data_IF_166244317958
#
_entry.id   IF_166244317958
#
_cell.length_a   1.000
_cell.length_b   1.000
_cell.length_c   1.000
_cell.angle_alpha   90.00
_cell.angle_beta   90.00
_cell.angle_gamma   90.00
#
_symmetry.space_group_name_H-M   'P 1'
#
loop_
_entity.id
_entity.type
_entity.pdbx_description
1 polymer ?
#
# COMPACT_ATOMS: atom_id res chain seq x y z
N UNK A 1 -34.48 -43.57 33.14
CA UNK A 1 -33.40 -42.83 32.30
C UNK A 1 -33.94 -41.31 32.53
N UNK A 2 -33.09 -40.49 33.02
CA UNK A 2 -33.10 -39.15 33.03
C UNK A 2 -32.29 -38.53 31.68
N UNK A 3 -32.89 -37.52 30.89
CA UNK A 3 -32.10 -36.32 29.95
C UNK A 3 -31.45 -35.32 30.68
N UNK A 4 -29.96 -35.57 30.66
CA UNK A 4 -29.45 -34.46 31.34
C UNK A 4 -29.60 -33.33 29.98
N UNK A 5 -30.12 -32.01 30.79
CA UNK A 5 -29.67 -30.95 29.56
C UNK A 5 -28.19 -30.64 29.75
N UNK A 6 -27.46 -30.08 28.53
CA UNK A 6 -26.34 -29.19 28.13
C UNK A 6 -26.66 -28.07 28.26
N UNK A 7 -25.85 -26.72 29.07
CA UNK A 7 -26.42 -25.74 28.96
C UNK A 7 -25.15 -25.43 27.90
N UNK A 8 -26.15 -24.30 27.03
CA UNK A 8 -25.50 -23.23 26.04
C UNK A 8 -24.44 -21.96 26.94
N UNK A 9 -22.90 -22.17 26.93
CA UNK A 9 -22.32 -21.19 27.63
C UNK A 9 -22.68 -20.15 25.89
N UNK A 10 -23.19 -18.94 26.47
CA UNK A 10 -23.03 -17.88 25.72
C UNK A 10 -21.48 -17.05 26.21
N UNK A 11 -20.18 -17.58 25.32
CA UNK A 11 -19.21 -16.31 25.58
C UNK A 11 -19.59 -15.26 25.03
N UNK A 12 -19.78 -14.44 26.29
CA UNK A 12 -19.91 -12.86 26.34
C UNK A 12 -18.55 -12.74 25.54
N UNK A 13 -18.20 -12.18 24.00
CA UNK A 13 -17.02 -11.82 23.17
C UNK A 13 -17.04 -10.12 24.19
N UNK A 14 -15.55 -9.86 24.83
CA UNK A 14 -15.87 -9.20 25.27
C UNK A 14 -15.56 -7.90 24.60
N UNK A 15 -16.19 -6.52 24.74
CA UNK A 15 -16.14 -5.89 23.47
C UNK A 15 -14.24 -5.62 23.21
N UNK A 16 -14.00 -5.03 22.03
CA UNK A 16 -12.96 -5.19 21.13
C UNK A 16 -12.34 -3.94 21.66
N UNK A 17 -11.30 -3.97 22.48
CA UNK A 17 -10.78 -2.58 22.73
C UNK A 17 -10.45 -1.81 21.46
N UNK A 18 -10.44 -0.73 20.81
CA UNK A 18 -10.18 0.09 19.61
C UNK A 18 -9.36 0.96 20.55
N UNK A 19 -8.02 -0.09 19.83
CA UNK A 19 -6.68 0.39 19.70
C UNK A 19 -6.59 1.54 18.52
N UNK A 20 -6.61 2.76 18.33
CA UNK A 20 -6.77 3.44 17.03
C UNK A 20 -6.31 4.88 17.56
N UNK A 21 -5.34 4.87 16.91
CA UNK A 21 -5.22 6.42 16.38
C UNK A 21 -5.97 7.30 15.20
N UNK A 22 -6.48 8.46 15.42
CA UNK A 22 -7.55 8.91 14.85
C UNK A 22 -7.51 10.26 15.16
N UNK A 23 -7.29 11.46 13.68
CA UNK A 23 -7.57 12.49 13.39
C UNK A 23 -8.73 12.99 12.50
N UNK A 24 -9.14 13.71 12.32
CA UNK A 24 -9.76 15.06 12.16
C UNK A 24 -9.64 15.40 11.01
N UNK A 25 -8.17 15.84 11.07
CA UNK A 25 -7.55 16.46 9.05
C UNK A 25 -6.62 15.39 8.39
N UNK A 26 -6.35 15.78 7.50
CA UNK A 26 -5.00 15.40 6.60
C UNK A 26 -3.77 15.31 7.31
N UNK A 27 -2.80 14.64 7.02
CA UNK A 27 -1.36 14.91 7.77
C UNK A 27 -0.80 16.38 6.87
N UNK A 28 -0.11 16.69 8.07
CA UNK A 28 0.85 17.84 7.40
C UNK A 28 2.02 17.42 6.43
N UNK A 29 2.37 18.04 5.35
CA UNK A 29 3.51 17.48 4.52
C UNK A 29 4.50 17.01 4.89
N UNK A 30 4.99 16.87 5.71
CA UNK A 30 6.21 16.18 6.69
C UNK A 30 5.75 14.79 7.25
N UNK A 31 6.67 13.78 7.85
CA UNK A 31 6.49 12.88 8.46
C UNK A 31 5.32 12.40 9.44
N UNK A 32 5.75 13.45 10.59
CA UNK A 32 5.06 13.05 11.73
C UNK A 32 3.49 13.02 12.16
N UNK A 33 2.75 13.14 10.92
CA UNK A 33 1.35 13.23 10.90
C UNK A 33 1.20 11.66 10.29
N UNK A 34 1.51 11.30 9.14
CA UNK A 34 1.45 10.43 8.82
C UNK A 34 1.35 9.14 9.24
N UNK A 35 0.33 8.34 9.22
CA UNK A 35 0.11 6.69 9.88
C UNK A 35 0.62 5.85 8.75
N UNK A 36 1.55 5.03 9.86
CA UNK A 36 2.31 4.54 9.18
C UNK A 36 1.74 2.31 9.03
N UNK A 37 1.67 2.34 7.93
CA UNK A 37 1.49 0.90 7.47
C UNK A 37 2.76 -0.10 7.28
N UNK A 38 2.98 -0.95 7.65
CA UNK A 38 4.15 -2.33 7.18
C UNK A 38 3.98 -3.39 7.32
N UNK A 39 4.61 -4.53 7.03
CA UNK A 39 5.52 -5.47 7.17
C UNK A 39 7.01 -5.56 7.56
N UNK A 40 7.62 -6.60 7.81
CA UNK A 40 8.98 -6.78 8.48
C UNK A 40 9.96 -6.30 6.85
N UNK A 41 9.08 -6.11 5.50
CA UNK A 41 9.71 -5.86 4.18
C UNK A 41 9.35 -4.28 3.66
N UNK A 42 8.29 -4.09 3.61
CA UNK A 42 7.54 -3.25 2.77
C UNK A 42 6.53 -2.16 3.95
N UNK A 43 6.96 -1.53 3.31
CA UNK A 43 6.12 -0.06 4.38
C UNK A 43 5.48 1.04 3.42
N UNK A 44 4.42 1.74 3.77
CA UNK A 44 3.77 2.89 3.71
C UNK A 44 3.32 3.91 4.50
N UNK A 45 3.48 5.36 4.66
CA UNK A 45 3.37 6.30 5.13
C UNK A 45 1.76 7.02 4.83
N UNK A 46 1.02 6.91 5.28
CA UNK A 46 -0.41 7.61 4.45
C UNK A 46 -0.88 9.04 5.01
N UNK A 47 -0.82 9.83 4.31
CA UNK A 47 -1.04 11.30 4.92
C UNK A 47 -2.54 11.53 4.60
N UNK A 48 -3.60 11.25 3.82
CA UNK A 48 -4.98 10.85 4.08
C UNK A 48 -5.63 12.11 3.66
N UNK A 49 -4.85 12.97 2.67
CA UNK A 49 -5.67 13.77 2.12
C UNK A 49 -6.71 13.44 0.67
N UNK A 50 -8.13 14.01 1.10
CA UNK A 50 -9.28 13.57 0.04
C UNK A 50 -8.96 13.70 -1.26
N UNK A 51 -8.25 15.15 -2.02
CA UNK A 51 -8.03 15.18 -3.34
C UNK A 51 -7.06 14.63 -3.57
N UNK A 52 -5.94 14.51 -2.89
CA UNK A 52 -4.56 13.90 -3.20
C UNK A 52 -3.86 12.90 -2.64
N UNK A 53 -4.00 11.81 -2.52
CA UNK A 53 -3.56 10.75 -1.58
C UNK A 53 -2.05 10.64 -1.84
N UNK A 54 -1.01 10.82 -0.79
CA UNK A 54 0.41 10.43 -0.97
C UNK A 54 0.42 9.27 -0.23
N UNK A 55 0.95 8.42 -0.29
CA UNK A 55 1.68 7.30 0.31
C UNK A 55 3.54 6.86 -0.07
N UNK A 56 4.11 7.57 1.04
CA UNK A 56 5.28 7.26 0.76
C UNK A 56 5.70 6.00 1.18
N UNK A 57 6.62 5.29 -0.36
CA UNK A 57 7.37 3.68 0.32
C UNK A 57 8.54 3.36 0.47
N UNK A 58 8.73 2.32 1.32
CA UNK A 58 9.72 2.16 1.93
C UNK A 58 10.07 0.27 1.84
N UNK A 59 11.24 -0.16 1.18
CA UNK A 59 11.66 -1.55 1.40
C UNK A 59 12.98 -1.67 2.53
N UNK A 60 12.66 -2.32 3.31
CA UNK A 60 14.09 -2.85 4.23
C UNK A 60 14.95 -3.06 3.88
N UNK A 61 15.17 -2.97 2.80
CA UNK A 61 17.07 -3.97 1.72
C UNK A 61 17.09 -2.79 0.81
N UNK A 62 16.35 -1.50 0.79
CA UNK A 62 17.06 -0.58 -0.06
C UNK A 62 17.95 0.77 0.48
N UNK A 63 19.57 -0.23 0.87
CA UNK A 63 20.30 0.90 0.99
C UNK A 63 21.59 1.17 0.17
N UNK A 64 22.15 2.32 0.43
CA UNK A 64 23.01 2.87 -0.10
C UNK A 64 24.60 2.04 1.31
N UNK A 65 25.90 2.19 0.07
CA UNK A 65 26.61 1.60 1.36
C UNK A 65 26.87 0.05 0.85
N UNK A 66 27.78 -0.50 1.56
CA UNK A 66 28.66 -1.96 1.23
C UNK A 66 29.21 -2.58 2.07
N UNK A 67 29.92 -3.30 2.18
CA UNK A 67 30.82 -4.37 3.24
C UNK A 67 31.79 -2.92 3.47
N UNK A 68 31.55 -3.07 5.08
CA UNK A 68 32.48 -1.93 5.72
C UNK A 68 32.82 -2.52 6.70
N UNK A 69 34.03 -3.86 6.83
CA UNK A 69 34.35 -4.30 7.48
C UNK A 69 35.40 -3.19 8.60
N UNK A 70 35.69 -2.13 7.81
CA UNK A 70 36.38 -1.13 8.82
C UNK A 70 35.88 0.01 9.66
N UNK A 71 34.25 -0.69 9.21
CA UNK A 71 33.47 0.26 10.15
C UNK A 71 33.68 2.06 10.09
N UNK A 72 33.72 2.06 8.76
CA UNK A 72 34.35 3.82 8.41
C UNK A 72 32.88 4.15 8.39
N UNK A 73 32.53 5.51 9.26
CA UNK A 73 30.99 6.29 8.90
C UNK A 73 30.69 6.83 7.10
N UNK A 74 32.22 6.98 6.47
CA UNK A 74 32.42 7.55 5.47
C UNK A 74 31.81 6.75 4.61
N UNK A 75 31.78 5.07 4.44
CA UNK A 75 31.23 4.32 3.76
C UNK A 75 30.10 2.90 3.90
N UNK A 76 29.67 3.58 4.93
CA UNK A 76 28.28 2.57 5.87
C UNK A 76 27.24 2.84 4.70
N UNK A 77 27.36 3.73 4.17
CA UNK A 77 25.89 4.21 3.49
C UNK A 77 24.38 4.84 4.75
N UNK A 78 23.52 4.55 3.46
CA UNK A 78 22.30 4.96 4.76
C UNK A 78 21.13 4.15 3.63
N UNK A 79 19.92 4.16 4.71
CA UNK A 79 18.64 3.82 4.45
C UNK A 79 17.80 4.80 3.50
N UNK A 80 17.25 4.29 2.44
CA UNK A 80 16.83 4.94 1.41
C UNK A 80 15.29 4.87 0.87
N UNK A 81 14.55 6.35 0.37
CA UNK A 81 13.30 6.15 0.73
C UNK A 81 13.28 5.26 -0.84
N UNK A 82 12.03 4.75 -1.10
CA UNK A 82 11.75 3.95 -2.50
C UNK A 82 11.05 4.62 -2.91
N UNK A 83 10.13 5.48 -3.13
CA UNK A 83 9.12 6.24 -3.70
C UNK A 83 7.98 6.88 -3.68
N UNK A 84 7.08 7.02 -4.21
CA UNK A 84 6.13 7.64 -3.65
C UNK A 84 4.66 7.13 -4.67
N UNK A 85 3.49 6.76 -4.16
CA UNK A 85 2.03 6.54 -4.64
C UNK A 85 1.44 7.97 -4.37
N UNK A 86 0.93 8.14 -5.51
CA UNK A 86 0.26 9.37 -5.63
C UNK A 86 -1.52 9.21 -6.28
N UNK A 87 -2.57 9.29 -5.02
CA UNK A 87 -3.55 9.31 -6.07
C UNK A 87 -4.72 10.33 -6.01
N UNK A 88 -4.01 11.00 -7.17
CA UNK A 88 -5.21 12.65 -7.40
C UNK A 88 -7.17 12.05 -7.83
N UNK A 89 -7.89 12.70 -6.84
CA UNK A 89 -8.92 12.58 -7.13
C UNK A 89 -9.52 13.79 -7.11
N UNK A 90 -9.92 14.84 -8.29
CA UNK A 90 -9.90 15.89 -8.90
C UNK A 90 -11.24 15.84 -8.24
N UNK A 91 -11.54 17.20 -7.58
CA UNK A 91 -12.89 17.58 -6.95
C UNK A 91 -13.34 16.81 -5.28
N UNK A 92 -12.64 16.07 -5.35
CA UNK A 92 -12.71 16.07 -3.63
C UNK A 92 -12.09 16.66 -2.43
N UNK A 93 -11.82 17.97 -3.11
CA UNK A 93 -11.62 19.56 -2.29
C UNK A 93 -12.22 19.79 -0.75
N UNK A 94 -12.06 20.14 -0.15
CA UNK A 94 -13.26 20.71 1.12
C UNK A 94 -14.03 20.37 1.30
N UNK A 95 -14.23 18.41 1.71
CA UNK A 95 -14.99 17.27 2.35
C UNK A 95 -15.56 17.89 3.58
N UNK A 96 -16.57 17.62 4.51
CA UNK A 96 -16.61 17.20 5.37
C UNK A 96 -17.03 16.05 5.78
N UNK A 97 -17.06 16.08 7.19
CA UNK A 97 -17.25 14.32 8.13
C UNK A 97 -15.82 13.85 7.87
N UNK A 98 -14.67 14.63 7.45
CA UNK A 98 -13.54 13.97 7.30
C UNK A 98 -12.85 13.15 8.73
N UNK A 99 -12.54 12.09 8.51
CA UNK A 99 -11.46 11.42 9.67
C UNK A 99 -10.31 10.07 8.99
N UNK A 100 -9.20 10.51 9.79
CA UNK A 100 -8.61 9.49 9.01
C UNK A 100 -8.04 8.41 10.59
N UNK A 101 -7.90 7.18 10.42
CA UNK A 101 -6.88 6.16 11.91
C UNK A 101 -6.27 5.32 11.52
N UNK A 102 -5.62 4.75 12.22
CA UNK A 102 -4.81 3.40 12.37
C UNK A 102 -5.40 2.69 13.72
N UNK A 103 -6.09 1.54 13.08
CA UNK A 103 -7.02 0.46 14.12
C UNK A 103 -4.90 -0.23 13.62
N UNK A 104 -4.51 -0.33 15.21
CA UNK A 104 -3.74 -0.85 16.20
C UNK A 104 -3.73 -2.68 15.72
N UNK A 105 -5.37 -3.05 16.39
CA UNK A 105 -5.45 -4.57 16.10
C UNK A 105 -5.60 -5.01 15.10
N UNK A 106 -5.92 -4.17 14.22
CA UNK A 106 -5.96 -5.23 12.34
C UNK A 106 -4.71 -4.09 11.27
N UNK A 107 -4.11 -3.87 12.32
CA UNK A 107 -2.84 -3.08 11.04
C UNK A 107 -3.53 -2.09 10.03
N UNK A 108 -4.90 -1.79 10.03
CA UNK A 108 -5.12 -1.18 8.80
C UNK A 108 -5.00 0.41 8.91
N UNK A 109 -5.06 1.43 8.15
CA UNK A 109 -5.32 2.54 7.94
C UNK A 109 -6.14 2.74 7.00
N UNK A 110 -7.17 4.02 7.54
CA UNK A 110 -8.00 3.96 6.84
C UNK A 110 -8.68 5.50 6.95
N UNK A 111 -8.88 6.15 5.92
CA UNK A 111 -9.44 7.17 5.63
C UNK A 111 -11.07 7.43 5.25
N UNK A 112 -11.89 8.27 5.50
CA UNK A 112 -13.63 8.13 5.35
C UNK A 112 -13.61 10.17 4.99
N UNK A 113 -14.29 10.79 4.46
CA UNK A 113 -14.46 11.38 4.16
C UNK A 113 -16.14 11.80 3.34
N UNK A 114 -17.04 12.81 3.34
CA UNK A 114 -18.31 13.18 2.83
C UNK A 114 -18.07 14.31 1.41
N UNK A 115 -18.19 13.81 -0.18
CA UNK A 115 -18.45 15.02 -0.69
C UNK A 115 -19.61 14.86 -1.50
N UNK A 116 -19.92 16.04 -1.98
CA UNK A 116 -21.53 16.02 -2.10
C UNK A 116 -22.33 14.99 -2.24
N UNK A 117 -22.67 14.60 -0.76
CA UNK A 117 -23.84 13.50 -0.30
C UNK A 117 -22.92 12.00 -0.59
N UNK A 118 -22.16 11.52 -1.18
CA UNK A 118 -21.20 10.92 -1.57
C UNK A 118 -20.27 10.50 -0.30
N UNK A 119 -20.62 9.12 0.52
CA UNK A 119 -19.26 8.59 1.76
C UNK A 119 -18.57 8.37 0.99
N UNK A 120 -16.89 8.68 0.75
CA UNK A 120 -15.49 8.06 0.20
C UNK A 120 -15.12 7.04 1.95
N UNK A 121 -14.39 6.33 1.42
CA UNK A 121 -13.56 5.60 2.17
C UNK A 121 -12.44 5.02 1.68
N UNK A 122 -11.33 5.09 2.14
CA UNK A 122 -9.74 4.21 1.76
C UNK A 122 -9.31 3.34 2.97
N UNK A 123 -8.91 1.95 2.80
CA UNK A 123 -8.14 1.48 3.49
C UNK A 123 -6.82 1.31 2.97
N UNK A 124 -5.76 1.12 3.91
CA UNK A 124 -4.08 0.90 3.66
C UNK A 124 -3.64 -0.18 4.38
N UNK A 125 -3.41 -1.44 4.03
CA UNK A 125 -2.25 -2.35 4.78
C UNK A 125 -1.24 -2.89 4.01
N UNK A 126 -0.53 -3.62 4.52
CA UNK A 126 0.47 -4.67 4.10
C UNK A 126 -0.10 -5.73 4.21
N UNK A 127 -0.50 -6.51 3.43
CA UNK A 127 -0.37 -7.93 2.97
C UNK A 127 0.87 -8.96 3.57
N UNK A 128 0.42 -9.86 3.99
CA UNK A 128 1.50 -10.74 4.74
C UNK A 128 2.56 -11.09 3.64
N UNK A 129 1.99 -11.79 1.96
CA UNK A 129 2.84 -11.76 0.74
C UNK A 129 3.30 -10.41 0.36
N UNK A 130 3.63 -9.51 1.07
CA UNK A 130 4.87 -8.19 0.66
C UNK A 130 3.78 -7.39 -0.31
N UNK A 131 2.78 -7.27 -0.03
CA UNK A 131 1.90 -6.19 -0.94
C UNK A 131 1.40 -5.28 -0.34
N UNK A 132 1.50 -3.64 -0.49
CA UNK A 132 0.83 -2.81 0.12
C UNK A 132 -0.75 -2.85 -1.10
N UNK A 133 -1.94 -3.18 -0.16
CA UNK A 133 -2.89 -2.58 -0.43
C UNK A 133 -3.50 -1.73 -0.22
N UNK A 134 -4.36 -0.52 -1.64
CA UNK A 134 -5.03 0.61 -1.41
C UNK A 134 -6.35 0.02 -1.55
N UNK A 135 -7.51 -0.07 -1.06
CA UNK A 135 -8.73 -0.01 -1.41
C UNK A 135 -9.67 1.37 -1.33
N UNK A 136 -10.02 1.78 -2.43
CA UNK A 136 -10.95 3.02 -2.51
C UNK A 136 -12.52 2.38 -3.11
N UNK A 137 -13.24 3.26 -2.01
CA UNK A 137 -14.71 2.90 -2.18
C UNK A 137 -15.74 4.15 -2.21
N UNK A 138 -16.60 4.12 -2.48
CA UNK A 138 -17.58 5.44 -2.64
C UNK A 138 -19.10 4.78 -2.56
N UNK A 139 -19.93 5.62 -1.63
CA UNK A 139 -21.37 5.08 -1.57
C UNK A 139 -22.14 5.11 -2.95
N UNK A 140 -21.74 6.22 -3.51
CA UNK A 140 -22.74 5.90 -5.13
C UNK A 140 -21.91 5.06 -5.99
N UNK A 141 -22.53 4.28 -7.04
CA UNK A 141 -22.00 3.67 -7.71
C UNK A 141 -21.18 4.53 -9.27
N UNK A 142 -20.42 4.44 -10.08
CA UNK A 142 -19.36 5.00 -10.35
C UNK A 142 -18.56 6.63 -9.86
N UNK A 143 -18.75 6.76 -9.14
CA UNK A 143 -18.25 8.13 -8.16
C UNK A 143 -17.06 8.32 -8.27
N UNK A 144 -15.81 7.46 -8.31
CA UNK A 144 -14.44 7.08 -8.91
C UNK A 144 -13.56 8.09 -9.76
N UNK A 145 -13.55 8.71 -10.23
CA UNK A 145 -12.53 9.48 -11.16
C UNK A 145 -10.90 9.81 -10.50
N UNK A 146 -10.06 9.53 -11.55
CA UNK A 146 -9.27 10.22 -10.81
C UNK A 146 -7.92 9.71 -12.17
N UNK A 147 -6.64 9.85 -10.93
CA UNK A 147 -5.13 9.29 -11.94
C UNK A 147 -4.64 8.47 -10.69
N UNK A 148 -3.10 8.02 -10.76
CA UNK A 148 -2.15 7.04 -10.02
C UNK A 148 -1.35 7.20 -10.55
N UNK A 149 -0.32 7.73 -9.67
CA UNK A 149 1.37 7.91 -10.46
C UNK A 149 2.26 6.94 -9.32
N UNK A 150 3.07 6.43 -9.32
CA UNK A 150 3.81 5.86 -9.04
C UNK A 150 5.37 6.71 -9.71
N UNK A 151 6.00 7.25 -8.42
CA UNK A 151 7.08 7.98 -8.76
C UNK A 151 8.41 7.52 -8.14
N UNK A 152 9.85 7.47 -8.47
CA UNK A 152 11.14 6.93 -8.24
C UNK A 152 11.50 7.68 -7.38
N UNK A 153 12.01 7.62 -6.16
CA UNK A 153 12.78 8.29 -4.88
C UNK A 153 14.37 8.78 -5.40
N UNK A 154 14.71 8.22 -7.14
CA UNK A 154 16.36 8.16 -7.09
C UNK A 154 16.24 8.59 -8.74
N UNK A 155 15.05 9.05 -9.67
CA UNK A 155 14.82 9.50 -10.72
C UNK A 155 14.92 8.21 -11.87
N UNK A 156 14.55 6.87 -11.23
CA UNK A 156 14.36 5.71 -12.73
C UNK A 156 12.67 6.27 -12.82
N UNK A 157 12.65 6.19 -14.36
CA UNK A 157 11.74 5.79 -15.22
C UNK A 157 10.49 5.51 -14.82
N UNK A 158 9.01 5.81 -14.86
CA UNK A 158 8.22 4.81 -14.49
C UNK A 158 7.70 4.61 -15.70
N UNK A 159 7.57 3.03 -16.28
CA UNK A 159 7.02 2.79 -17.28
C UNK A 159 5.47 1.47 -16.82
N UNK A 160 4.27 1.96 -17.86
CA UNK A 160 2.79 1.65 -18.31
C UNK A 160 2.74 1.11 -18.96
N UNK A 161 1.83 -0.38 -18.34
CA UNK A 161 1.56 -1.48 -19.01
C UNK A 161 0.27 -1.74 -18.84
N UNK A 162 -1.02 -2.09 -19.91
CA UNK A 162 -1.95 -2.17 -19.47
C UNK A 162 -2.50 -1.78 -18.25
N UNK A 163 -3.26 -2.01 -17.06
CA UNK A 163 -3.00 -1.77 -15.42
C UNK A 163 -2.17 -1.76 -14.81
N UNK A 164 -0.72 -1.31 -15.06
CA UNK A 164 0.16 -1.24 -14.32
C UNK A 164 1.31 -0.38 -14.58
N UNK A 165 1.78 0.21 -13.43
CA UNK A 165 3.30 1.01 -13.15
C UNK A 165 4.04 0.08 -12.80
N UNK A 166 5.70 0.44 -13.28
CA UNK A 166 6.43 -0.72 -12.84
C UNK A 166 8.26 -0.05 -12.98
N UNK A 167 8.63 0.17 -12.02
CA UNK A 167 9.90 1.53 -11.87
C UNK A 167 10.94 -0.10 -11.54
N UNK A 168 12.00 -0.21 -12.26
CA UNK A 168 13.29 -0.60 -12.28
C UNK A 168 14.29 0.55 -12.13
N UNK A 169 15.02 0.32 -11.25
CA UNK A 169 16.51 1.31 -10.92
C UNK A 169 17.29 0.39 -10.27
N UNK A 170 18.92 1.95 -9.80
CA UNK A 170 19.79 0.73 -9.71
C UNK A 170 20.38 1.98 -8.56
N UNK A 171 20.77 2.41 -7.23
CA UNK A 171 21.53 2.33 -6.69
C UNK A 171 22.66 2.97 -6.98
N UNK A 172 23.74 3.92 -6.62
CA UNK A 172 24.71 4.17 -6.79
C UNK A 172 25.70 3.23 -6.39
N UNK A 173 25.75 2.46 -5.54
CA UNK A 173 26.16 1.16 -5.29
C UNK A 173 26.40 0.15 -6.13
N UNK A 174 24.84 0.03 -6.93
CA UNK A 174 25.01 -0.59 -7.62
C UNK A 174 23.95 -1.52 -7.37
N UNK A 175 23.22 -1.46 -5.92
CA UNK A 175 21.81 -2.34 -5.92
C UNK A 175 20.86 -2.07 -6.62
N UNK A 176 20.10 -3.03 -7.30
CA UNK A 176 19.52 -2.94 -7.95
C UNK A 176 17.61 -3.43 -7.10
N UNK A 177 17.05 -2.52 -8.01
CA UNK A 177 15.25 -2.55 -7.01
C UNK A 177 14.58 -2.37 -8.43
N UNK A 178 13.04 -3.11 -7.89
CA UNK A 178 12.01 -2.90 -9.03
C UNK A 178 10.32 -2.75 -7.69
N UNK A 179 10.02 -1.60 -8.02
CA UNK A 179 8.44 -1.33 -7.82
C UNK A 179 7.59 -1.68 -8.37
N UNK A 180 6.55 -2.16 -8.22
CA UNK A 180 5.09 -1.72 -9.32
C UNK A 180 4.07 -2.03 -8.51
N UNK A 181 3.16 -1.72 -9.32
CA UNK A 181 1.74 -1.51 -8.82
C UNK A 181 1.21 -2.40 -10.01
N UNK A 182 -0.48 -2.92 -9.49
CA UNK A 182 -1.51 -2.99 -10.30
C UNK A 182 -3.10 -2.96 -9.80
N UNK A 183 -3.54 -2.23 -10.80
CA UNK A 183 -4.73 -2.06 -10.29
C UNK A 183 -6.01 -2.43 -11.01
N UNK A 184 -7.03 -3.40 -9.88
CA UNK A 184 -8.70 -3.25 -10.32
C UNK A 184 -9.51 -2.62 -10.47
N UNK A 185 -10.42 -2.44 -10.99
CA UNK A 185 -11.60 -1.85 -10.75
C UNK A 185 -12.71 -2.71 -10.66
N UNK A 186 -14.03 -1.86 -9.97
CA UNK A 186 -15.32 -2.74 -10.01
C UNK A 186 -16.36 -1.57 -10.62
N UNK A 187 -16.67 -1.88 -11.57
CA UNK A 187 -17.74 -0.88 -12.84
C UNK A 187 -16.45 -0.28 -13.26
N UNK A 188 -17.17 1.13 -13.92
CA UNK A 188 -15.83 2.12 -14.84
C UNK A 188 -14.87 1.08 -15.61
N UNK A 189 -13.76 2.33 -15.75
CA UNK A 189 -12.54 1.65 -16.80
C UNK A 189 -11.30 1.94 -16.44
N UNK A 190 -10.14 1.54 -16.67
CA UNK A 190 -8.75 1.88 -16.06
C UNK A 190 -7.87 1.65 -17.07
N UNK A 191 -7.01 3.07 -17.62
CA UNK A 191 -6.24 2.97 -19.00
C UNK A 191 -5.35 3.54 -18.50
N UNK A 192 -3.74 3.36 -19.29
CA UNK A 192 -2.25 3.98 -18.97
C UNK A 192 -2.63 5.04 -20.22
N UNK A 193 -1.97 6.60 -19.76
CA UNK A 193 -1.91 7.27 -20.27
C UNK A 193 -0.28 8.43 -19.69
N UNK A 194 0.58 8.65 -20.44
CA UNK A 194 1.69 9.56 -20.24
C UNK A 194 2.13 8.67 -18.67
N UNK A 195 2.63 7.68 -18.45
CA UNK A 195 3.27 7.54 -17.25
C UNK A 195 2.49 7.19 -15.76
N UNK A 196 0.98 7.23 -16.48
CA UNK A 196 -0.01 7.55 -15.31
C UNK A 196 -0.92 6.32 -15.33
N UNK A 197 -1.55 5.83 -14.17
CA UNK A 197 -3.34 5.17 -14.81
C UNK A 197 -4.48 6.54 -14.25
N UNK A 198 -5.17 6.30 -15.54
CA UNK A 198 -6.33 6.90 -15.18
C UNK A 198 -7.35 5.69 -15.17
N UNK A 199 -8.25 6.52 -14.04
CA UNK A 199 -9.49 5.44 -13.49
C UNK A 199 -10.42 6.55 -13.85
N UNK A 200 -11.76 6.17 -14.36
CA UNK A 200 -13.17 7.15 -14.80
C UNK A 200 -14.26 6.06 -14.03
N UNK A 201 -15.27 6.18 -13.44
CA UNK A 201 -16.71 5.87 -13.08
C UNK A 201 -16.76 5.15 -12.40
N UNK A 202 -15.18 4.54 -11.63
CA UNK A 202 -15.49 3.31 -10.74
C UNK A 202 -16.06 3.54 -9.33
N UNK A 203 -17.06 1.93 -9.33
CA UNK A 203 -17.70 1.61 -7.75
C UNK A 203 -16.34 1.71 -6.33
N UNK A 204 -15.82 1.27 -7.15
CA UNK A 204 -14.30 0.73 -6.35
C UNK A 204 -13.13 0.24 -7.17
N UNK A 205 -11.91 0.40 -6.17
CA UNK A 205 -10.91 0.54 -7.07
C UNK A 205 -10.20 -0.35 -5.78
N UNK A 206 -9.11 -1.28 -6.05
CA UNK A 206 -7.97 -2.13 -5.28
C UNK A 206 -6.46 -1.78 -6.21
N UNK A 207 -5.55 -1.55 -5.58
CA UNK A 207 -4.72 -1.14 -5.91
C UNK A 207 -3.49 -1.95 -5.54
N UNK A 208 -2.61 -2.99 -5.93
CA UNK A 208 -1.59 -3.99 -5.26
C UNK A 208 -0.01 -3.52 -5.42
N UNK A 209 0.49 -3.37 -4.68
CA UNK A 209 2.09 -2.62 -5.08
C UNK A 209 2.91 -3.38 -4.24
N UNK A 210 4.39 -3.94 -5.05
CA UNK A 210 4.89 -4.86 -4.39
C UNK A 210 6.36 -4.16 -5.18
N UNK A 211 7.21 -4.40 -3.78
CA UNK A 211 8.60 -3.97 -4.11
C UNK A 211 10.05 -4.95 -3.41
N UNK A 212 11.26 -5.16 -4.21
CA UNK A 212 12.18 -5.63 -3.94
C UNK A 212 13.66 -5.10 -4.00
N UNK A 213 14.23 -5.41 -4.07
CA UNK A 213 16.25 -5.36 -4.05
C UNK A 213 17.00 -6.90 -4.71
N UNK A 214 17.59 -6.68 -5.40
CA UNK A 214 18.32 -7.64 -5.49
C UNK A 214 19.27 -7.82 -3.90
N UNK A 215 19.25 -7.39 -3.07
CA UNK A 215 19.90 -7.50 -1.67
C UNK A 215 19.93 -9.14 -1.43
N UNK A 216 20.99 -9.58 -0.87
CA UNK A 216 21.12 -10.75 -0.21
C UNK A 216 22.32 -11.03 1.07
N UNK A 217 21.62 -11.44 2.14
CA UNK A 217 22.33 -11.69 3.32
C UNK A 217 23.18 -12.49 3.38
N UNK A 218 23.39 -13.42 2.04
CA UNK A 218 24.47 -13.84 2.16
C UNK A 218 26.15 -13.36 1.97
N UNK A 219 26.93 -13.11 2.63
CA UNK A 219 28.32 -11.96 2.67
C UNK A 219 29.00 -12.99 1.33
N UNK A 220 29.17 -14.09 1.03
CA UNK A 220 29.57 -14.74 0.40
C UNK A 220 29.32 -14.08 -1.16
N UNK A 221 28.37 -13.53 -1.15
CA UNK A 221 27.54 -13.13 -2.76
C UNK A 221 27.56 -12.01 -2.56
N UNK A 222 28.66 -11.08 -1.92
CA UNK A 222 28.76 -9.90 -1.93
C UNK A 222 27.63 -8.43 -1.58
N UNK A 223 26.62 -9.66 -0.84
CA UNK A 223 25.18 -8.87 -0.32
C UNK A 223 24.41 -8.54 -1.78
N UNK A 224 25.19 -9.25 -2.64
CA UNK A 224 24.00 -9.43 -3.94
C UNK A 224 23.42 -10.57 -4.86
N UNK A 225 22.15 -11.05 -4.54
CA UNK A 225 22.00 -11.53 -5.87
C UNK A 225 21.81 -10.90 -7.43
N UNK A 226 21.70 -11.73 -8.52
CA UNK A 226 22.04 -11.14 -9.82
C UNK A 226 21.10 -10.22 -10.06
N UNK A 227 19.06 -10.70 -9.57
CA UNK A 227 18.50 -9.58 -10.35
C UNK A 227 17.35 -9.61 -8.63
N UNK A 228 16.61 -8.26 -8.81
CA UNK A 228 15.21 -8.59 -7.80
C UNK A 228 14.49 -9.51 -8.53
N UNK A 229 13.41 -9.71 -7.88
CA UNK A 229 12.35 -9.99 -7.92
C UNK A 229 11.47 -9.81 -9.34
N UNK A 230 11.14 -10.61 -10.19
CA UNK A 230 10.32 -9.98 -11.48
C UNK A 230 9.09 -9.41 -10.75
N UNK A 231 8.37 -8.59 -11.96
CA UNK A 231 7.07 -7.69 -11.46
C UNK A 231 5.69 -8.94 -11.36
N UNK A 232 5.81 -9.82 -11.87
CA UNK A 232 4.40 -11.00 -11.34
C UNK A 232 4.70 -11.57 -10.12
N UNK A 233 6.03 -11.73 -9.50
CA UNK A 233 6.09 -11.94 -8.16
C UNK A 233 6.20 -10.74 -7.18
N UNK A 234 6.12 -9.85 -7.74
CA UNK A 234 6.25 -8.46 -6.85
C UNK A 234 4.50 -8.46 -6.03
N UNK A 235 3.80 -8.52 -6.97
CA UNK A 235 2.55 -8.43 -6.83
C UNK A 235 1.57 -9.95 -6.33
N UNK A 236 2.46 -10.81 -6.55
CA UNK A 236 2.08 -12.06 -6.38
C UNK A 236 1.03 -12.69 -6.55
N UNK A 237 -0.21 -12.97 -5.96
CA UNK A 237 -1.39 -13.95 -6.05
C UNK A 237 -2.25 -12.95 -6.94
N UNK A 238 -2.50 -11.47 -6.49
CA UNK A 238 -2.91 -10.34 -7.16
C UNK A 238 -2.78 -10.68 -9.02
N UNK A 239 -1.21 -10.76 -9.10
CA UNK A 239 -1.57 -11.21 -10.77
C UNK A 239 -2.30 -11.96 -11.17
N UNK A 240 -2.31 -12.93 -10.41
CA UNK A 240 -3.59 -14.35 -11.50
C UNK A 240 -4.87 -13.84 -10.75
N UNK A 241 -5.31 -12.75 -10.22
CA UNK A 241 -6.50 -12.73 -9.62
C UNK A 241 -7.31 -11.18 -10.25
N UNK A 242 -6.83 -10.93 -11.70
CA UNK A 242 -7.03 -9.33 -11.96
C UNK A 242 -8.61 -9.51 -12.31
N UNK A 243 -9.29 -10.02 -12.00
CA UNK A 243 -10.84 -10.15 -12.58
C UNK A 243 -12.00 -10.06 -11.41
N UNK A 244 -11.59 -10.30 -10.13
CA UNK A 244 -12.94 -10.76 -9.13
C UNK A 244 -12.48 -9.29 -7.80
N UNK A 245 -14.04 -9.37 -7.66
CA UNK A 245 -14.14 -7.87 -6.80
C UNK A 245 -13.82 -8.92 -4.99
N UNK A 246 -13.98 -10.30 -5.40
CA UNK A 246 -13.99 -11.29 -4.23
C UNK A 246 -12.23 -11.45 -3.72
N UNK A 247 -11.31 -10.62 -4.35
CA UNK A 247 -9.76 -10.68 -4.33
C UNK A 247 -9.84 -9.02 -2.76
N UNK A 248 -10.37 -8.51 -2.88
CA UNK A 248 -10.00 -7.37 -1.81
C UNK A 248 -10.31 -8.36 -0.22
N UNK A 249 -11.32 -8.73 -0.36
CA UNK A 249 -12.43 -9.06 0.85
C UNK A 249 -11.05 -10.45 1.57
N UNK A 250 -10.82 -11.08 0.46
CA UNK A 250 -9.45 -12.19 0.98
C UNK A 250 -8.59 -11.62 1.44
N UNK A 251 -7.85 -10.57 0.65
CA UNK A 251 -6.55 -10.17 1.73
C UNK A 251 -6.93 -9.29 2.92
N UNK A 252 -8.15 -8.93 2.74
CA UNK A 252 -8.15 -8.08 4.15
C UNK A 252 -8.41 -9.46 5.14
N UNK A 253 -8.81 -10.70 4.97
CA UNK A 253 -9.22 -11.57 6.13
C UNK A 253 -7.81 -12.17 6.40
N UNK A 254 -7.10 -11.87 5.26
CA UNK A 254 -5.94 -13.05 5.65
C UNK A 254 -4.70 -12.04 6.49
N UNK A 255 -5.01 -11.03 5.68
CA UNK A 255 -4.00 -9.89 6.25
C UNK A 255 -4.58 -9.67 8.24
N UNK A 256 -6.06 -9.57 8.50
CA UNK A 256 -6.13 -9.65 9.80
C UNK A 256 -6.71 -10.74 10.49
N UNK A 257 -5.84 -11.75 9.66
CA UNK A 257 -6.22 -12.79 10.57
C UNK A 257 -4.53 -13.63 11.23
N UNK A 258 -3.36 -12.65 10.55
CA UNK A 258 -2.14 -13.63 11.00
C UNK A 258 -1.62 -13.06 12.37
#
# INVERSE_FOLDING_TARGET
MPFAALPLLFAMAAPATRHTLWYDKPAAPGMNEALVVGNSGLGGMVYGKPEAERIVLNESSLWTGDANPSGDYGSMGSYQMLGELEIALPGHENPVHYRRDLNLGEAIASVSYEKDGIQYRREVFVHPDKILIVRLTASRRGALTGAIELADAHGAVTTEKDRSLEISGRLPNGLQYKSGLLVNSEGGSVSTEGGRLRFKGCDALTICLGASTNYSLVDREGYRMERPAPFENLIGRAAAQMGSAKNYAMFRQDHVQE
#
